data_IF_528089676541
#
_entry.id   IF_528089676541
#
_cell.length_a   1.000
_cell.length_b   1.000
_cell.length_c   1.000
_cell.angle_alpha   90.00
_cell.angle_beta   90.00
_cell.angle_gamma   90.00
#
_symmetry.space_group_name_H-M   'P 1'
#
loop_
_entity.id
_entity.type
_entity.pdbx_description
1 polymer ?
#
# COMPACT_ATOMS: atom_id res chain seq x y z
N UNK A 1 13.52 21.90 -1.43
CA UNK A 1 12.07 20.95 -0.74
C UNK A 1 11.29 21.70 0.09
N UNK A 2 10.20 21.25 -0.24
CA UNK A 2 8.62 21.80 0.38
C UNK A 2 7.70 21.41 1.03
N UNK A 3 7.55 22.09 1.47
CA UNK A 3 6.74 21.93 3.07
C UNK A 3 5.45 20.78 2.67
N UNK A 4 5.41 20.49 1.28
CA UNK A 4 4.37 19.22 0.87
C UNK A 4 4.84 18.24 0.95
N UNK A 5 5.97 18.26 0.29
CA UNK A 5 6.82 17.26 0.28
C UNK A 5 7.44 16.17 1.71
N UNK A 6 7.87 17.05 2.96
CA UNK A 6 7.46 16.82 3.99
C UNK A 6 6.53 15.88 4.59
N UNK A 7 5.16 16.51 4.73
CA UNK A 7 3.58 15.64 4.68
C UNK A 7 3.65 14.57 4.34
N UNK A 8 4.02 14.78 2.81
CA UNK A 8 3.46 13.61 2.46
C UNK A 8 4.35 12.26 2.51
N UNK A 9 5.79 12.61 3.05
CA UNK A 9 6.51 11.01 3.37
C UNK A 9 6.16 11.17 5.14
N UNK A 10 5.64 11.94 6.00
CA UNK A 10 5.06 11.58 6.90
C UNK A 10 4.16 10.85 7.01
N UNK A 11 3.45 11.29 6.60
CA UNK A 11 1.69 10.32 6.33
C UNK A 11 1.74 9.07 5.61
N UNK A 12 3.01 9.23 4.82
CA UNK A 12 3.34 7.33 4.18
C UNK A 12 3.85 6.80 5.31
N UNK A 13 5.05 7.05 5.95
CA UNK A 13 5.80 6.31 6.81
C UNK A 13 5.12 5.82 7.59
N UNK A 14 3.78 7.02 7.97
CA UNK A 14 2.90 6.38 9.26
C UNK A 14 1.63 5.69 8.86
N UNK A 15 1.31 5.41 7.73
CA UNK A 15 0.60 4.79 7.29
C UNK A 15 1.18 3.19 6.91
N UNK A 16 2.47 3.10 6.63
CA UNK A 16 3.42 2.11 6.60
C UNK A 16 3.00 1.26 7.90
N UNK A 17 3.56 2.28 8.61
CA UNK A 17 3.73 1.49 9.84
C UNK A 17 2.41 1.08 10.79
N UNK A 18 1.04 1.47 10.27
CA UNK A 18 -0.08 0.64 10.55
C UNK A 18 -0.39 -0.35 10.01
N UNK A 19 -0.10 -0.42 8.59
CA UNK A 19 -0.44 -1.96 7.93
C UNK A 19 0.74 -2.72 7.55
N UNK A 20 0.19 -4.06 7.84
CA UNK A 20 1.27 -5.18 7.85
C UNK A 20 1.46 -5.52 6.24
N UNK A 21 2.97 -5.34 5.80
CA UNK A 21 2.96 -5.46 4.62
C UNK A 21 2.50 -6.60 3.74
N UNK A 22 3.33 -8.13 4.93
CA UNK A 22 2.97 -9.14 4.36
C UNK A 22 1.78 -9.72 4.95
N UNK A 23 0.70 -9.13 5.45
CA UNK A 23 -0.47 -8.78 5.08
C UNK A 23 -1.24 -8.57 4.06
N UNK A 24 -0.80 -7.13 3.47
CA UNK A 24 -1.59 -7.02 2.33
C UNK A 24 -0.94 -7.66 1.25
N UNK A 25 0.24 -8.17 1.48
CA UNK A 25 0.91 -9.07 0.00
C UNK A 25 0.55 -10.34 0.06
N UNK A 26 -0.27 -11.22 1.06
CA UNK A 26 -1.02 -12.17 1.01
C UNK A 26 -2.16 -11.74 0.36
N UNK A 27 -3.17 -11.14 0.46
CA UNK A 27 -3.90 -10.18 0.29
C UNK A 27 -4.26 -10.01 -1.33
N UNK A 28 -3.44 -9.18 -1.86
CA UNK A 28 -3.23 -9.25 -3.25
C UNK A 28 -2.57 -10.93 -3.64
N UNK A 29 -1.91 -11.91 -3.45
CA UNK A 29 -1.67 -12.91 -3.93
C UNK A 29 -2.99 -13.77 -3.92
N UNK A 30 -3.78 -13.54 -3.08
CA UNK A 30 -5.52 -14.27 -2.93
C UNK A 30 -6.38 -13.26 -3.70
N UNK A 31 -6.03 -12.01 -3.96
CA UNK A 31 -7.09 -11.20 -5.00
C UNK A 31 -8.07 -10.64 -3.81
N UNK A 32 -7.83 -10.36 -2.76
CA UNK A 32 -8.84 -10.40 -1.24
C UNK A 32 -8.57 -8.94 -1.33
N UNK A 33 -9.63 -8.33 -0.95
CA UNK A 33 -10.18 -6.60 -0.63
C UNK A 33 -8.95 -6.52 0.86
N UNK A 34 -8.36 -5.03 0.66
CA UNK A 34 -7.57 -5.16 2.15
C UNK A 34 -7.70 -3.28 3.00
N UNK A 35 -8.05 -3.60 3.62
CA UNK A 35 -8.03 -2.26 4.50
C UNK A 35 -6.51 -1.68 4.82
N UNK A 36 -6.44 -0.38 3.85
CA UNK A 36 -5.44 0.31 3.74
C UNK A 36 -5.63 1.64 4.72
N UNK A 37 -6.42 1.80 6.14
CA UNK A 37 -6.97 2.38 6.76
C UNK A 37 -6.93 4.24 6.59
N UNK A 38 -7.79 4.21 4.81
CA UNK A 38 -8.80 5.01 4.51
C UNK A 38 -9.98 5.32 4.42
N UNK A 39 -10.43 4.72 5.20
CA UNK A 39 -11.42 4.14 5.59
C UNK A 39 -13.07 3.00 4.70
N UNK A 40 -11.74 2.44 3.75
CA UNK A 40 -12.88 1.77 2.37
C UNK A 40 -11.57 0.73 2.57
N UNK A 41 -12.03 -0.81 1.76
CA UNK A 41 -11.61 -1.75 1.09
C UNK A 41 -11.06 -1.59 0.25
N UNK A 42 -9.77 -1.61 -0.15
CA UNK A 42 -9.08 -1.73 -1.70
C UNK A 42 -8.87 -2.97 -2.15
N UNK A 43 -10.12 -2.98 -3.53
CA UNK A 43 -10.08 -3.74 -4.18
C UNK A 43 -8.84 -3.91 -5.45
N UNK A 44 -8.18 -4.98 -5.50
CA UNK A 44 -6.88 -4.72 -6.69
C UNK A 44 -7.43 -4.79 -7.78
N UNK A 45 -8.91 -5.52 -7.92
CA UNK A 45 -9.24 -5.79 -9.18
C UNK A 45 -10.07 -3.96 -9.62
N UNK A 46 -10.30 -3.36 -9.14
CA UNK A 46 -11.41 -2.25 -9.83
C UNK A 46 -10.55 -1.37 -9.17
N UNK A 47 -9.29 -1.02 -8.07
CA UNK A 47 -8.39 0.28 -7.94
C UNK A 47 -7.22 -0.39 -8.24
N UNK A 48 -7.27 -1.18 -8.23
CA UNK A 48 -5.39 -1.36 -9.12
C UNK A 48 -4.24 -1.58 -7.65
N UNK A 49 -3.33 -1.39 -7.92
CA UNK A 49 -2.31 -1.33 -7.20
C UNK A 49 -1.84 -0.06 -6.70
N UNK A 50 -1.93 0.59 -5.18
CA UNK A 50 -1.40 1.91 -5.05
C UNK A 50 -0.23 1.88 -5.40
N UNK A 51 0.16 3.11 -6.25
CA UNK A 51 1.77 3.23 -6.84
C UNK A 51 2.51 3.30 -5.68
N UNK A 52 2.21 3.77 -4.34
CA UNK A 52 3.27 3.38 -3.36
C UNK A 52 3.53 1.92 -2.41
N UNK A 53 3.08 1.07 -2.41
CA UNK A 53 2.92 -0.75 -2.65
C UNK A 53 3.63 -1.08 -3.65
N UNK A 54 3.34 -0.51 -4.78
CA UNK A 54 4.31 -1.29 -6.10
C UNK A 54 5.76 -1.36 -5.67
N UNK A 55 6.81 -0.72 -5.68
CA UNK A 55 7.85 -0.77 -5.39
C UNK A 55 8.18 -2.22 -3.86
N UNK A 56 7.33 -1.92 -3.27
CA UNK A 56 7.04 -2.94 -1.69
C UNK A 56 6.85 -4.31 -2.46
N UNK A 57 5.66 -3.82 -3.39
CA UNK A 57 5.56 -5.64 -3.83
C UNK A 57 6.39 -6.54 -4.78
N UNK A 58 6.83 -5.46 -5.58
CA UNK A 58 8.18 -5.72 -6.14
C UNK A 58 9.43 -6.12 -5.77
N UNK A 59 9.75 -5.13 -4.56
CA UNK A 59 10.80 -5.60 -3.71
C UNK A 59 10.49 -7.31 -3.20
N UNK A 60 9.42 -7.60 -2.78
CA UNK A 60 8.74 -9.03 -2.32
C UNK A 60 9.03 -10.25 -3.19
N UNK A 61 9.19 -9.28 -4.66
CA UNK A 61 9.01 -10.70 -5.90
C UNK A 61 7.49 -10.93 -6.19
N UNK A 62 7.02 -10.15 -5.53
CA UNK A 62 5.11 -10.37 -6.06
C UNK A 62 4.63 -9.49 -6.91
N UNK A 63 5.08 -8.86 -8.22
CA UNK A 63 4.82 -8.48 -9.02
C UNK A 63 5.80 -9.15 -9.95
N UNK A 64 5.01 -9.44 -11.31
CA UNK A 64 5.46 -9.97 -12.47
C UNK A 64 6.60 -9.19 -13.20
#
# INVERSE_FOLDING_TARGET
>A
MSPSERLRRSSREDALQAVDLAVVAQAYLAREAVYLGRGDFWKWDQDGIPGWLVPQLADLGFLP
#
